data_IF_744307082801
#
_entry.id   IF_744307082801
#
_cell.length_a   1.000
_cell.length_b   1.000
_cell.length_c   1.000
_cell.angle_alpha   90.00
_cell.angle_beta   90.00
_cell.angle_gamma   90.00
#
_symmetry.space_group_name_H-M   'P 1'
#
loop_
_entity.id
_entity.type
_entity.pdbx_description
1 polymer ?
#
# COMPACT_ATOMS: atom_id res chain seq x y z
N UNK A 1 33.53 -103.65 163.92
CA UNK A 1 34.22 -103.36 165.49
C UNK A 1 34.14 -101.76 165.89
N UNK A 2 33.45 -101.74 166.60
CA UNK A 2 32.56 -102.33 167.92
C UNK A 2 31.17 -101.44 168.08
N UNK A 3 30.58 -102.59 169.03
CA UNK A 3 29.17 -101.97 169.23
C UNK A 3 29.17 -101.30 170.85
N UNK A 4 27.71 -100.81 170.85
CA UNK A 4 27.33 -101.07 172.43
C UNK A 4 25.83 -100.06 171.96
N UNK A 5 24.85 -101.17 172.24
CA UNK A 5 23.28 -101.20 172.87
C UNK A 5 23.30 -100.07 174.29
N UNK A 6 22.18 -99.68 174.60
CA UNK A 6 21.03 -99.91 174.00
C UNK A 6 20.06 -98.81 174.70
N UNK A 7 18.51 -98.91 175.14
CA UNK A 7 17.41 -98.45 176.12
C UNK A 7 16.29 -97.78 175.44
N UNK A 8 15.26 -98.13 175.24
CA UNK A 8 13.66 -98.09 175.02
C UNK A 8 12.98 -97.23 175.34
N UNK A 9 12.43 -96.08 175.26
CA UNK A 9 11.12 -95.36 175.23
C UNK A 9 10.02 -95.16 174.20
N UNK A 10 8.79 -95.32 174.89
CA UNK A 10 7.75 -95.58 173.91
C UNK A 10 7.12 -93.97 174.03
N UNK A 11 7.06 -93.18 172.88
CA UNK A 11 5.82 -91.75 172.86
C UNK A 11 6.22 -90.94 172.32
N UNK A 12 6.43 -90.46 171.21
CA UNK A 12 6.89 -89.32 170.16
C UNK A 12 6.38 -89.53 168.91
N UNK A 13 6.18 -90.54 167.95
CA UNK A 13 5.75 -90.64 167.20
C UNK A 13 4.67 -90.07 166.34
N UNK A 14 3.66 -89.13 167.11
CA UNK A 14 2.19 -88.24 166.49
C UNK A 14 2.51 -86.45 166.68
N UNK A 15 3.51 -86.51 166.90
CA UNK A 15 4.26 -84.94 166.85
C UNK A 15 4.98 -84.37 165.81
N UNK A 16 5.65 -85.21 165.38
CA UNK A 16 6.62 -85.07 163.92
C UNK A 16 6.12 -85.41 162.39
N UNK A 17 4.95 -85.78 162.82
CA UNK A 17 3.83 -85.78 161.30
C UNK A 17 3.05 -84.20 161.29
N UNK A 18 2.74 -83.97 162.39
CA UNK A 18 2.28 -82.63 162.18
C UNK A 18 2.99 -81.82 161.94
N UNK A 19 4.38 -81.66 162.07
CA UNK A 19 5.37 -81.09 161.99
C UNK A 19 5.83 -80.80 160.89
N UNK A 20 6.04 -82.28 159.97
CA UNK A 20 5.64 -81.78 158.26
C UNK A 20 4.90 -81.46 157.83
N UNK A 21 3.78 -81.63 158.01
CA UNK A 21 2.12 -80.87 157.05
C UNK A 21 2.39 -79.65 157.34
N UNK A 22 2.88 -79.31 158.31
CA UNK A 22 2.85 -77.33 158.63
C UNK A 22 4.04 -77.17 157.25
N UNK A 23 5.56 -77.89 157.20
CA UNK A 23 6.36 -77.64 156.51
C UNK A 23 6.17 -77.96 155.06
N UNK A 24 5.45 -78.95 154.88
CA UNK A 24 4.65 -79.34 152.96
C UNK A 24 3.58 -78.39 152.65
N UNK A 25 2.95 -77.73 153.87
CA UNK A 25 1.80 -76.67 153.32
C UNK A 25 2.73 -75.36 152.54
N UNK A 26 3.65 -74.97 153.83
CA UNK A 26 4.69 -73.98 153.67
C UNK A 26 5.11 -73.75 152.16
N UNK A 27 5.39 -74.86 152.02
CA UNK A 27 6.61 -75.31 150.76
C UNK A 27 5.71 -75.10 149.48
N UNK A 28 4.49 -75.76 150.03
CA UNK A 28 2.92 -75.41 148.64
C UNK A 28 2.70 -74.25 148.54
N UNK A 29 2.75 -73.38 149.69
CA UNK A 29 2.28 -72.17 149.17
C UNK A 29 3.37 -70.77 148.89
N UNK A 30 4.66 -71.15 149.19
CA UNK A 30 6.03 -70.76 148.67
C UNK A 30 6.06 -70.90 147.16
N UNK A 31 5.67 -72.09 146.56
CA UNK A 31 5.61 -72.76 145.27
C UNK A 31 4.63 -72.12 144.36
N UNK A 32 3.33 -71.80 145.27
CA UNK A 32 2.45 -70.85 144.51
C UNK A 32 1.97 -69.63 144.11
N UNK A 33 2.93 -68.82 145.49
CA UNK A 33 3.77 -67.62 145.61
C UNK A 33 4.54 -67.14 144.18
N UNK A 34 5.82 -68.09 144.26
CA UNK A 34 6.36 -68.13 143.05
C UNK A 34 6.20 -68.27 141.73
N UNK A 35 5.35 -69.08 141.69
CA UNK A 35 4.50 -68.85 140.34
C UNK A 35 4.01 -68.15 140.27
N UNK A 36 3.04 -67.64 141.10
CA UNK A 36 2.07 -66.42 140.80
C UNK A 36 2.55 -65.31 140.52
N UNK A 37 4.41 -65.01 140.95
CA UNK A 37 4.72 -63.74 140.81
C UNK A 37 5.80 -64.07 139.54
N UNK A 38 6.17 -65.17 139.11
CA UNK A 38 6.83 -65.49 137.92
C UNK A 38 5.73 -65.23 136.72
N UNK A 39 4.60 -65.69 136.83
CA UNK A 39 3.72 -65.49 136.09
C UNK A 39 2.96 -63.72 136.09
N UNK A 40 3.06 -62.88 136.95
CA UNK A 40 3.09 -61.72 136.95
C UNK A 40 4.23 -60.79 136.15
N UNK A 41 5.33 -61.40 136.32
CA UNK A 41 6.21 -60.83 135.84
C UNK A 41 6.35 -60.98 134.17
N UNK A 42 5.95 -62.37 134.22
CA UNK A 42 5.84 -62.80 132.31
C UNK A 42 4.67 -61.77 131.74
N UNK A 43 3.75 -61.25 132.80
CA UNK A 43 2.11 -61.02 132.45
C UNK A 43 2.96 -59.43 131.89
N UNK A 44 3.58 -58.57 132.78
CA UNK A 44 4.30 -57.49 132.82
C UNK A 44 5.01 -57.58 131.33
N UNK A 45 6.21 -58.47 131.37
CA UNK A 45 7.10 -58.37 130.57
C UNK A 45 6.35 -58.67 128.83
N UNK A 46 5.12 -60.15 128.34
CA UNK A 46 4.28 -59.50 127.74
C UNK A 46 3.74 -58.20 127.59
N UNK A 47 3.12 -57.50 128.58
CA UNK A 47 2.02 -56.41 128.30
C UNK A 47 3.40 -55.24 128.17
N UNK A 48 4.95 -54.91 128.17
CA UNK A 48 5.93 -54.13 127.44
C UNK A 48 5.94 -54.75 126.21
N UNK A 49 6.12 -55.85 125.66
CA UNK A 49 5.93 -56.29 124.53
C UNK A 49 5.14 -56.27 123.45
N UNK A 50 3.88 -55.98 124.13
CA UNK A 50 2.64 -56.09 123.53
C UNK A 50 2.56 -54.14 122.95
N UNK A 51 2.81 -53.78 124.08
CA UNK A 51 2.87 -52.16 123.89
C UNK A 51 4.36 -51.56 123.14
N UNK A 52 5.76 -52.45 122.87
CA UNK A 52 6.16 -52.33 122.24
C UNK A 52 5.81 -52.52 120.58
N UNK A 53 5.32 -53.94 120.41
CA UNK A 53 4.84 -54.03 119.20
C UNK A 53 3.54 -53.34 118.49
N UNK A 54 2.54 -52.70 119.45
CA UNK A 54 2.02 -51.58 119.38
C UNK A 54 2.62 -49.79 118.63
N UNK A 55 3.58 -49.74 119.17
CA UNK A 55 4.33 -48.71 119.41
C UNK A 55 4.84 -49.04 117.79
N UNK A 56 5.58 -49.95 117.12
CA UNK A 56 6.25 -50.65 116.19
C UNK A 56 4.88 -50.60 115.12
N UNK A 57 3.72 -51.02 115.32
CA UNK A 57 2.81 -51.10 114.30
C UNK A 57 2.19 -49.70 113.79
N UNK A 58 1.84 -48.97 114.85
CA UNK A 58 1.64 -47.45 114.96
C UNK A 58 3.44 -46.21 113.94
N UNK A 59 4.22 -46.74 114.31
CA UNK A 59 5.22 -46.44 113.48
C UNK A 59 5.04 -47.40 112.28
N UNK A 60 4.74 -48.01 111.84
CA UNK A 60 4.56 -48.71 110.47
C UNK A 60 3.93 -47.98 109.70
N UNK A 61 2.24 -48.01 110.65
CA UNK A 61 0.97 -47.04 109.77
C UNK A 61 1.57 -45.58 109.07
N UNK A 62 2.33 -45.05 110.22
CA UNK A 62 2.77 -43.69 109.93
C UNK A 62 3.44 -43.76 108.64
N UNK A 63 4.71 -44.46 108.30
CA UNK A 63 5.53 -44.99 107.31
C UNK A 63 4.57 -44.93 106.27
N UNK A 64 3.65 -45.77 106.23
CA UNK A 64 2.83 -46.67 105.59
C UNK A 64 2.18 -45.39 104.47
N UNK A 65 1.35 -44.61 105.67
CA UNK A 65 0.44 -42.98 104.93
C UNK A 65 1.67 -42.13 104.38
N UNK A 66 2.78 -41.85 104.91
CA UNK A 66 3.45 -41.34 104.26
C UNK A 66 3.63 -41.30 103.56
N UNK A 67 4.38 -43.04 102.87
CA UNK A 67 4.94 -43.53 101.48
C UNK A 67 3.61 -43.47 100.51
N UNK A 68 2.44 -43.62 101.19
CA UNK A 68 0.80 -43.31 100.39
C UNK A 68 0.71 -41.70 99.97
N UNK A 69 1.05 -40.72 100.70
CA UNK A 69 1.07 -39.58 100.13
C UNK A 69 2.22 -39.32 99.15
N UNK A 70 3.20 -39.51 99.29
CA UNK A 70 4.47 -39.42 98.27
C UNK A 70 4.17 -40.16 97.24
N UNK A 71 3.57 -41.49 97.62
CA UNK A 71 3.00 -42.33 96.14
C UNK A 71 2.05 -41.00 95.24
N UNK A 72 1.22 -40.55 95.81
CA UNK A 72 -0.16 -39.67 95.19
C UNK A 72 0.93 -38.41 95.08
N UNK A 73 1.73 -37.79 95.49
CA UNK A 73 2.29 -36.90 94.82
C UNK A 73 3.21 -36.90 94.04
N UNK A 74 3.80 -37.79 93.73
CA UNK A 74 4.41 -38.53 92.49
C UNK A 74 3.56 -38.97 91.52
N UNK A 75 2.72 -39.29 91.70
CA UNK A 75 1.58 -39.48 90.57
C UNK A 75 1.09 -38.53 90.04
N UNK A 76 0.56 -37.51 91.16
CA UNK A 76 -0.09 -35.98 90.54
C UNK A 76 1.10 -35.55 89.49
N UNK A 77 2.74 -35.45 89.91
CA UNK A 77 3.48 -34.64 89.20
C UNK A 77 3.47 -35.59 88.07
N UNK A 78 3.44 -36.90 87.82
CA UNK A 78 3.82 -37.31 86.86
C UNK A 78 2.60 -36.75 85.50
N UNK A 79 1.13 -37.29 85.90
CA UNK A 79 -0.02 -36.57 85.53
C UNK A 79 0.22 -35.15 84.90
N UNK A 80 0.62 -34.23 85.75
CA UNK A 80 1.16 -33.17 85.37
C UNK A 80 1.94 -32.59 83.95
N UNK A 81 3.13 -33.27 84.11
CA UNK A 81 4.02 -34.07 82.84
C UNK A 81 3.65 -34.70 82.12
N UNK A 82 2.87 -35.90 81.85
CA UNK A 82 1.76 -36.17 80.97
C UNK A 82 0.60 -35.20 80.01
N UNK A 83 0.10 -34.30 80.98
CA UNK A 83 -0.74 -33.81 80.41
C UNK A 83 -0.13 -32.46 79.65
N UNK A 84 1.22 -31.89 80.28
CA UNK A 84 1.95 -30.96 79.19
C UNK A 84 2.48 -31.62 77.90
N UNK A 85 2.87 -32.76 78.68
CA UNK A 85 3.96 -33.56 76.96
C UNK A 85 2.69 -33.27 76.30
N UNK A 86 1.43 -33.95 76.60
CA UNK A 86 0.17 -34.25 75.35
C UNK A 86 -0.27 -32.59 74.63
N UNK A 87 -0.27 -31.27 75.22
CA UNK A 87 -0.57 -30.26 74.84
C UNK A 87 0.71 -29.36 74.57
N UNK A 88 1.99 -30.05 74.44
CA UNK A 88 3.17 -29.59 73.63
C UNK A 88 3.02 -30.22 72.67
N UNK A 89 2.73 -31.59 72.40
CA UNK A 89 2.22 -32.40 71.20
C UNK A 89 1.23 -31.92 70.24
N UNK A 90 0.19 -31.18 70.91
CA UNK A 90 -1.12 -30.50 70.26
C UNK A 90 -1.03 -29.55 69.68
N UNK A 91 -0.21 -28.35 70.34
CA UNK A 91 0.58 -27.37 69.64
C UNK A 91 1.94 -28.07 68.62
N UNK A 92 2.36 -28.97 68.33
CA UNK A 92 3.26 -29.04 67.63
C UNK A 92 2.49 -29.52 66.39
N UNK A 93 1.57 -30.65 66.26
CA UNK A 93 0.60 -30.93 65.44
C UNK A 93 -0.01 -29.93 64.79
N UNK A 94 -0.46 -28.99 65.52
CA UNK A 94 -1.48 -27.63 65.27
C UNK A 94 0.16 -26.65 64.38
N UNK A 95 0.79 -26.63 65.09
CA UNK A 95 2.02 -25.85 64.26
C UNK A 95 2.61 -27.08 62.84
N UNK A 96 2.46 -27.80 63.20
CA UNK A 96 2.97 -28.91 61.50
C UNK A 96 1.97 -28.70 60.79
N UNK A 97 0.73 -28.25 61.34
CA UNK A 97 -0.51 -28.30 60.22
C UNK A 97 -0.13 -27.20 59.27
N UNK A 98 -0.34 -26.17 60.23
CA UNK A 98 0.04 -24.63 59.37
C UNK A 98 0.76 -24.84 58.66
N UNK A 99 2.35 -25.38 58.78
CA UNK A 99 3.69 -25.28 58.08
C UNK A 99 3.05 -26.06 56.82
N UNK A 100 2.30 -27.21 56.51
CA UNK A 100 2.00 -27.66 55.45
C UNK A 100 1.01 -26.66 54.80
N UNK A 101 -0.25 -25.93 55.40
CA UNK A 101 -1.10 -25.30 54.26
C UNK A 101 0.02 -24.16 53.72
N UNK A 102 0.91 -23.69 54.90
CA UNK A 102 1.89 -22.05 54.05
C UNK A 102 2.51 -23.45 52.84
N UNK A 103 2.75 -24.19 53.07
CA UNK A 103 3.59 -24.88 52.02
C UNK A 103 3.08 -25.46 51.22
N UNK A 104 1.88 -25.35 50.98
CA UNK A 104 0.93 -25.88 49.61
C UNK A 104 0.56 -24.49 48.99
N UNK A 105 0.04 -23.35 50.29
CA UNK A 105 -0.12 -21.95 49.35
C UNK A 105 1.03 -21.32 48.63
N UNK A 106 1.82 -21.44 49.01
CA UNK A 106 3.57 -21.01 48.47
C UNK A 106 3.71 -21.76 47.23
N UNK A 107 3.56 -23.09 46.89
CA UNK A 107 3.04 -23.89 45.56
C UNK A 107 2.38 -24.07 44.75
N UNK A 108 1.20 -22.95 44.83
CA UNK A 108 0.46 -22.72 44.47
C UNK A 108 0.63 -20.96 44.02
N UNK A 109 1.15 -20.37 45.06
CA UNK A 109 1.19 -18.73 44.77
C UNK A 109 2.45 -18.96 43.49
N UNK A 110 3.65 -20.32 43.17
CA UNK A 110 4.55 -19.88 42.70
C UNK A 110 4.03 -20.40 41.02
N UNK A 111 2.88 -21.53 41.35
CA UNK A 111 2.79 -21.87 39.89
C UNK A 111 1.52 -19.96 39.85
N UNK A 112 0.86 -19.89 40.08
CA UNK A 112 0.69 -18.77 40.00
C UNK A 112 1.33 -17.86 38.91
N UNK A 113 2.70 -17.12 39.84
CA UNK A 113 3.45 -16.36 39.14
C UNK A 113 4.14 -16.64 38.18
N UNK A 114 4.62 -18.49 37.84
CA UNK A 114 4.94 -18.75 36.97
C UNK A 114 4.01 -18.93 35.27
N UNK A 115 2.86 -18.75 35.57
CA UNK A 115 1.38 -18.43 34.84
C UNK A 115 1.62 -17.29 34.15
N UNK A 116 1.46 -16.09 35.40
CA UNK A 116 1.53 -14.98 34.65
C UNK A 116 2.74 -14.33 34.19
N UNK A 117 4.11 -14.76 34.53
CA UNK A 117 5.51 -14.82 34.01
C UNK A 117 5.14 -14.99 32.19
N UNK A 118 4.53 -16.34 31.87
CA UNK A 118 4.02 -17.03 30.73
C UNK A 118 3.47 -15.99 30.00
N UNK A 119 2.33 -14.98 30.38
CA UNK A 119 1.39 -14.32 29.88
C UNK A 119 2.24 -13.09 29.66
N UNK A 120 3.14 -12.36 30.64
CA UNK A 120 4.06 -11.34 30.35
C UNK A 120 4.94 -11.35 29.27
N UNK A 121 5.29 -12.51 28.95
CA UNK A 121 6.34 -12.68 27.81
C UNK A 121 5.55 -12.92 26.76
N UNK A 122 4.61 -13.54 26.80
CA UNK A 122 3.31 -13.81 25.51
C UNK A 122 3.22 -12.10 25.33
N UNK A 123 2.73 -11.44 25.91
CA UNK A 123 2.04 -9.77 25.43
C UNK A 123 3.46 -9.44 25.44
N UNK A 124 4.55 -9.37 25.80
CA UNK A 124 5.98 -8.72 25.25
C UNK A 124 5.85 -9.13 23.56
N UNK A 125 6.15 -10.44 23.27
CA UNK A 125 6.43 -10.78 22.00
C UNK A 125 5.38 -10.03 21.02
N UNK A 126 3.85 -10.43 21.63
CA UNK A 126 3.07 -9.59 20.59
C UNK A 126 2.66 -8.39 20.69
N UNK A 127 3.56 -7.56 21.50
CA UNK A 127 3.78 -6.08 21.04
C UNK A 127 4.84 -6.11 20.48
N UNK A 128 5.80 -6.68 20.51
CA UNK A 128 7.29 -6.59 19.78
C UNK A 128 6.83 -6.72 18.28
N UNK A 129 5.91 -7.98 18.40
CA UNK A 129 5.90 -7.99 16.75
C UNK A 129 4.61 -7.20 15.72
N UNK A 130 3.77 -6.71 16.92
CA UNK A 130 3.09 -5.17 16.42
C UNK A 130 3.80 -4.07 15.88
N UNK A 131 4.83 -3.94 17.15
CA UNK A 131 5.61 -2.77 16.51
C UNK A 131 6.44 -3.00 15.06
N UNK A 132 6.92 -4.26 15.00
CA UNK A 132 7.73 -4.98 14.00
C UNK A 132 6.22 -4.34 12.50
N UNK A 133 5.25 -5.05 12.50
CA UNK A 133 4.49 -4.51 11.54
C UNK A 133 3.91 -3.49 11.46
N UNK A 134 3.84 -2.81 12.30
CA UNK A 134 3.67 -1.49 11.95
C UNK A 134 4.72 -0.51 11.38
N UNK A 135 6.12 -0.87 12.01
CA UNK A 135 7.44 0.04 10.94
C UNK A 135 7.39 -0.40 9.54
N UNK A 136 6.73 -1.83 9.49
CA UNK A 136 6.77 -2.55 7.81
C UNK A 136 5.58 -1.91 7.12
N UNK A 137 4.62 -1.59 7.55
CA UNK A 137 3.52 -1.07 7.34
C UNK A 137 3.68 0.51 6.71
N UNK A 138 4.76 1.08 7.79
CA UNK A 138 5.17 2.77 7.75
C UNK A 138 5.77 2.69 6.02
N UNK A 139 6.68 1.58 6.16
CA UNK A 139 7.50 1.45 5.04
C UNK A 139 7.13 1.57 3.39
N UNK A 140 5.86 0.70 3.37
CA UNK A 140 5.00 0.25 2.69
C UNK A 140 4.21 1.20 2.10
N UNK A 141 3.70 2.27 3.13
CA UNK A 141 2.94 2.93 2.95
C UNK A 141 3.87 4.51 2.13
N UNK A 142 4.80 4.09 3.04
CA UNK A 142 6.01 5.07 1.97
C UNK A 142 6.08 5.43 0.67
N UNK A 143 6.58 3.62 0.44
CA UNK A 143 6.89 3.17 -0.80
C UNK A 143 5.49 3.32 -2.04
N UNK A 144 4.20 3.17 -1.56
CA UNK A 144 2.96 3.08 -2.07
C UNK A 144 2.77 5.28 -2.49
N UNK A 145 3.13 5.69 -1.42
CA UNK A 145 2.98 7.10 -1.36
C UNK A 145 4.25 7.54 -2.81
N UNK A 146 5.27 7.10 -3.37
CA UNK A 146 6.24 6.82 -3.76
C UNK A 146 5.80 6.77 -5.21
N UNK A 147 5.28 5.58 -5.21
CA UNK A 147 5.22 4.75 -6.87
C UNK A 147 3.45 5.53 -6.97
N UNK A 148 2.41 6.51 -6.21
CA UNK A 148 1.42 7.10 -6.64
C UNK A 148 2.01 8.60 -6.93
N UNK A 149 3.32 9.07 -6.31
CA UNK A 149 3.98 10.42 -7.25
C UNK A 149 4.23 10.31 -8.24
N UNK A 150 4.95 8.92 -8.84
CA UNK A 150 5.81 8.46 -10.16
C UNK A 150 4.80 8.46 -11.47
N UNK A 151 3.58 7.96 -10.55
CA UNK A 151 2.55 7.55 -11.88
C UNK A 151 2.05 8.86 -11.78
N UNK A 152 1.61 9.57 -11.17
CA UNK A 152 0.87 10.95 -11.45
C UNK A 152 1.91 11.98 -12.13
N UNK A 153 3.52 11.78 -11.93
CA UNK A 153 3.70 12.47 -12.93
C UNK A 153 3.99 11.54 -14.54
N UNK A 154 3.54 10.53 -14.79
CA UNK A 154 3.61 10.26 -15.62
C UNK A 154 2.73 10.35 -16.17
N UNK A 155 1.22 10.28 -15.83
CA UNK A 155 0.23 10.45 -16.21
C UNK A 155 -0.18 12.35 -16.62
N UNK A 156 0.39 12.58 -15.70
CA UNK A 156 1.23 14.60 -16.22
C UNK A 156 1.69 14.46 -17.72
N UNK A 157 2.44 13.78 -18.43
CA UNK A 157 3.48 13.82 -18.95
C UNK A 157 2.32 12.88 -20.10
N UNK A 158 1.85 12.27 -20.19
CA UNK A 158 0.77 11.61 -20.65
C UNK A 158 -0.50 12.50 -21.35
N UNK A 159 -1.10 13.35 -20.40
CA UNK A 159 -1.47 14.52 -20.53
C UNK A 159 -1.43 15.35 -21.64
N UNK A 160 0.08 16.13 -21.33
CA UNK A 160 0.79 16.97 -22.00
C UNK A 160 1.11 16.56 -23.33
N UNK A 161 0.96 15.39 -23.66
CA UNK A 161 1.37 14.94 -24.65
C UNK A 161 0.46 14.63 -25.67
N UNK A 162 -1.04 14.33 -25.11
CA UNK A 162 -1.92 14.15 -25.70
C UNK A 162 -2.74 15.84 -26.17
N UNK A 163 -2.21 16.82 -25.31
CA UNK A 163 -2.66 17.95 -25.68
C UNK A 163 -2.16 18.35 -26.76
N UNK A 164 -0.62 18.22 -26.95
CA UNK A 164 0.12 18.68 -28.01
C UNK A 164 -0.36 18.20 -29.21
N UNK A 165 -0.27 16.47 -29.26
CA UNK A 165 -0.91 15.91 -30.22
C UNK A 165 -2.61 16.07 -31.13
N UNK A 166 -3.47 16.95 -29.85
CA UNK A 166 -4.42 17.31 -30.06
C UNK A 166 -4.44 18.64 -31.04
N UNK A 167 -3.27 19.60 -30.71
CA UNK A 167 -3.33 20.76 -31.45
C UNK A 167 -2.39 20.56 -32.36
N UNK A 168 -1.19 19.55 -32.79
CA UNK A 168 -0.92 19.10 -34.21
C UNK A 168 -2.01 18.77 -34.91
N UNK A 169 -3.26 17.79 -34.46
CA UNK A 169 -4.28 17.53 -35.08
C UNK A 169 -5.24 18.48 -35.79
N UNK A 170 -5.53 19.54 -35.30
CA UNK A 170 -5.64 20.57 -35.08
C UNK A 170 -5.26 21.40 -36.03
N UNK A 171 -4.24 21.66 -35.96
CA UNK A 171 -3.55 22.52 -37.33
C UNK A 171 -2.95 22.13 -38.39
N UNK A 172 -3.19 20.27 -38.15
CA UNK A 172 -3.31 19.82 -39.40
C UNK A 172 -4.56 19.76 -40.38
N UNK A 173 -5.70 19.74 -39.86
CA UNK A 173 -6.87 20.12 -40.25
C UNK A 173 -6.94 21.47 -40.60
N UNK A 174 -6.93 22.56 -40.40
CA UNK A 174 -6.58 23.76 -40.67
C UNK A 174 -5.81 24.06 -42.32
N UNK A 175 -4.56 23.25 -42.18
CA UNK A 175 -3.87 23.64 -43.34
C UNK A 175 -4.63 22.58 -44.32
N UNK A 176 -4.86 21.53 -43.85
CA UNK A 176 -6.06 20.62 -44.83
C UNK A 176 -7.30 21.37 -45.54
N UNK A 177 -8.40 22.11 -44.86
CA UNK A 177 -8.86 23.55 -45.30
C UNK A 177 -8.54 24.20 -46.19
N UNK A 178 -7.55 24.98 -45.74
CA UNK A 178 -6.72 25.86 -46.42
C UNK A 178 -6.70 25.73 -47.88
N UNK A 179 -5.51 24.69 -47.36
CA UNK A 179 -5.15 23.66 -49.25
C UNK A 179 -6.31 23.12 -50.12
N UNK A 180 -7.44 22.64 -49.17
CA UNK A 180 -8.74 22.93 -50.30
C UNK A 180 -9.47 24.11 -51.37
N UNK A 181 -9.47 25.45 -49.82
CA UNK A 181 -9.90 26.26 -50.59
C UNK A 181 -8.67 26.94 -51.87
N UNK A 182 -7.81 26.44 -51.51
CA UNK A 182 -6.55 27.01 -52.70
C UNK A 182 -6.79 26.57 -53.90
N UNK A 183 -7.06 25.19 -53.48
CA UNK A 183 -7.19 24.21 -54.95
C UNK A 183 -8.57 24.26 -55.53
N UNK A 184 -9.30 24.50 -54.38
CA UNK A 184 -10.81 25.41 -55.25
C UNK A 184 -10.81 26.90 -55.99
N UNK A 185 -10.07 27.58 -55.73
CA UNK A 185 -9.86 29.21 -56.31
C UNK A 185 -8.58 28.79 -57.86
N UNK A 186 -8.11 27.79 -57.62
CA UNK A 186 -7.07 27.47 -58.84
C UNK A 186 -8.37 26.63 -59.65
N UNK A 187 -8.92 26.04 -59.58
CA UNK A 187 -10.03 25.15 -60.29
C UNK A 187 -10.57 26.27 -61.15
N UNK A 188 -11.39 27.26 -60.35
CA UNK A 188 -11.90 28.31 -60.40
C UNK A 188 -11.62 28.67 -62.02
N UNK A 189 -10.09 29.46 -61.46
CA UNK A 189 -9.23 30.17 -62.40
C UNK A 189 -8.81 29.61 -63.61
N UNK A 190 -8.62 28.55 -63.45
CA UNK A 190 -8.13 27.52 -64.63
C UNK A 190 -9.74 27.18 -65.48
N UNK A 191 -10.98 27.15 -64.81
CA UNK A 191 -12.09 27.24 -66.03
C UNK A 191 -12.59 28.33 -66.53
N UNK A 192 -12.09 28.86 -65.81
CA UNK A 192 -12.20 30.77 -66.51
C UNK A 192 -11.29 31.14 -67.64
N UNK A 193 -9.78 30.72 -67.34
CA UNK A 193 -9.16 30.58 -68.58
C UNK A 193 -9.39 29.98 -69.34
N UNK A 194 -10.09 28.20 -69.50
CA UNK A 194 -10.28 27.76 -70.63
C UNK A 194 -11.83 28.34 -71.03
N UNK A 195 -12.98 28.70 -70.46
CA UNK A 195 -13.54 29.68 -71.36
C UNK A 195 -12.82 30.69 -72.22
N UNK A 196 -12.46 32.17 -71.29
CA UNK A 196 -11.54 32.59 -72.42
C UNK A 196 -10.60 32.13 -73.43
N UNK A 197 -9.19 31.19 -73.42
CA UNK A 197 -9.15 30.25 -74.61
C UNK A 197 -9.99 30.04 -75.39
N UNK A 198 -11.30 29.36 -75.21
CA UNK A 198 -12.31 29.03 -75.64
C UNK A 198 -12.71 29.70 -76.58
N UNK A 199 -13.59 30.84 -76.14
CA UNK A 199 -13.82 32.50 -76.70
C UNK A 199 -12.71 33.13 -77.58
N UNK A 200 -11.51 32.87 -77.36
CA UNK A 200 -10.35 33.42 -78.43
C UNK A 200 -10.54 32.34 -79.79
N UNK A 201 -10.49 30.85 -79.17
CA UNK A 201 -10.26 30.19 -80.58
C UNK A 201 -11.30 30.50 -81.37
N UNK A 202 -12.65 30.76 -81.07
CA UNK A 202 -13.65 31.15 -81.65
C UNK A 202 -13.68 31.66 -82.55
N UNK A 203 -13.37 33.36 -81.82
CA UNK A 203 -13.03 34.59 -82.63
C UNK A 203 -11.59 34.26 -83.63
N UNK A 204 -10.79 33.65 -83.71
CA UNK A 204 -9.95 32.89 -84.39
C UNK A 204 -10.04 32.39 -85.53
N UNK A 205 -11.61 31.61 -85.34
CA UNK A 205 -11.83 30.44 -86.09
C UNK A 205 -12.68 31.30 -86.96
N UNK A 206 -13.81 32.43 -86.69
CA UNK A 206 -14.49 33.08 -87.50
C UNK A 206 -13.59 34.22 -88.75
N UNK A 207 -12.31 34.85 -88.22
CA UNK A 207 -11.37 35.52 -88.52
C UNK A 207 -10.96 34.50 -89.77
N UNK A 208 -10.36 33.78 -89.75
CA UNK A 208 -9.88 32.80 -90.64
C UNK A 208 -11.16 32.54 -91.25
N UNK A 209 -11.88 32.14 -91.02
CA UNK A 209 -13.07 32.08 -91.80
C UNK A 209 -13.23 33.35 -93.20
N UNK A 210 -13.55 34.39 -92.82
CA UNK A 210 -13.79 35.61 -93.16
C UNK A 210 -12.74 35.63 -93.95
N UNK A 211 -11.18 35.83 -93.58
CA UNK A 211 -10.42 35.91 -94.47
C UNK A 211 -10.01 34.63 -95.63
N UNK A 212 -10.55 33.64 -95.41
CA UNK A 212 -10.36 32.30 -96.43
C UNK A 212 -9.35 32.10 -96.61
N UNK A 213 -8.65 31.44 -95.09
CA UNK A 213 -7.27 30.86 -94.46
C UNK A 213 -7.26 29.60 -94.82
N UNK A 214 -6.92 28.94 -95.91
CA UNK A 214 -7.47 27.22 -96.27
C UNK A 214 -6.36 26.61 -95.34
N UNK A 215 -6.69 26.13 -94.27
CA UNK A 215 -5.92 25.13 -93.19
C UNK A 215 -5.45 24.32 -94.16
N UNK A 216 -4.14 24.19 -93.60
CA UNK A 216 -3.20 23.10 -94.29
C UNK A 216 -3.56 21.88 -93.22
N UNK A 217 -3.54 20.72 -94.07
CA UNK A 217 -3.72 19.30 -93.38
C UNK A 217 -2.46 19.76 -92.23
N UNK A 218 -2.80 18.96 -90.93
CA UNK A 218 -2.07 18.42 -89.57
C UNK A 218 -1.37 20.39 -88.95
N UNK A 219 -1.92 21.51 -89.19
CA UNK A 219 -1.69 22.34 -88.32
C UNK A 219 -3.18 23.08 -87.75
N UNK A 220 -3.50 22.61 -86.96
CA UNK A 220 -4.51 22.49 -86.13
C UNK A 220 -4.07 23.74 -84.88
N UNK A 221 -3.31 24.30 -84.60
CA UNK A 221 -2.92 24.97 -83.36
C UNK A 221 -3.13 26.33 -83.42
N UNK A 222 -3.82 27.41 -82.58
CA UNK A 222 -4.32 28.71 -82.28
C UNK A 222 -3.34 29.73 -83.06
N UNK A 223 -2.14 28.90 -82.86
CA UNK A 223 -0.46 29.43 -83.31
C UNK A 223 -0.38 29.63 -84.61
N UNK A 224 -0.92 28.56 -84.97
CA UNK A 224 -0.56 28.24 -86.64
C UNK A 224 -1.44 29.09 -87.18
N UNK A 225 -3.28 29.33 -86.66
CA UNK A 225 -4.38 29.82 -87.10
C UNK A 225 -4.16 31.76 -87.36
N UNK A 226 -3.25 31.99 -85.97
CA UNK A 226 -3.42 33.57 -85.92
C UNK A 226 -2.15 33.68 -87.01
N UNK A 227 -1.42 32.97 -87.33
CA UNK A 227 -0.06 33.26 -87.96
C UNK A 227 -0.62 33.44 -89.84
N UNK A 228 -1.52 32.42 -90.18
CA UNK A 228 -2.14 32.17 -91.26
C UNK A 228 -3.04 33.36 -91.57
N UNK A 229 -4.13 34.16 -90.66
CA UNK A 229 -4.88 35.12 -90.75
C UNK A 229 -3.68 36.31 -90.77
N UNK A 230 -3.07 36.29 -90.54
CA UNK A 230 -2.12 37.47 -90.56
C UNK A 230 -1.21 37.57 -92.07
N UNK A 231 -0.44 36.18 -92.52
CA UNK A 231 -0.55 35.97 -93.70
C UNK A 231 -1.44 36.40 -94.79
N UNK A 232 -2.57 35.75 -94.88
CA UNK A 232 -3.53 35.91 -95.72
C UNK A 232 -4.16 37.17 -95.73
N UNK A 233 -4.17 38.31 -95.21
CA UNK A 233 -4.50 39.62 -95.12
C UNK A 233 -3.65 40.23 -95.32
N UNK A 234 -2.58 40.03 -95.19
CA UNK A 234 -1.13 40.71 -96.19
C UNK A 234 -1.35 40.42 -97.73
N UNK A 235 -2.00 39.00 -97.80
CA UNK A 235 -1.79 38.63 -99.16
C UNK A 235 -2.98 39.82 -100.27
N UNK A 236 -4.42 39.59 -99.21
CA UNK A 236 -5.14 40.37 -99.79
C UNK A 236 -4.87 41.93 -99.90
N UNK A 237 -4.25 42.70 -99.02
CA UNK A 237 -3.88 43.78 -99.03
C UNK A 237 -3.19 44.16 -99.81
N UNK A 238 -1.98 43.30 -100.58
CA UNK A 238 -0.81 43.27 -101.72
C UNK A 238 -1.65 43.23 -102.62
N UNK A 239 -3.03 42.81 -103.03
CA UNK A 239 -3.76 42.27 -104.18
C UNK A 239 -4.25 43.22 -103.83
N UNK A 240 -4.60 44.26 -103.11
CA UNK A 240 -5.63 45.13 -103.52
C UNK A 240 -4.74 46.15 -103.86
N UNK A 241 -3.74 46.50 -103.68
CA UNK A 241 -2.71 47.63 -103.80
C UNK A 241 -2.18 47.16 -105.17
N UNK A 242 -1.87 45.83 -105.45
CA UNK A 242 -1.34 45.82 -107.35
C UNK A 242 -3.03 45.91 -108.15
N UNK A 243 -4.45 45.37 -107.75
CA UNK A 243 -5.37 46.33 -108.66
C UNK A 243 -5.37 47.60 -108.25
N UNK A 244 -5.36 48.40 -107.81
CA UNK A 244 -6.04 49.55 -107.57
C UNK A 244 -4.36 50.20 -108.42
N UNK A 245 -3.12 49.81 -108.42
CA UNK A 245 -2.03 50.58 -109.16
C UNK A 245 -2.22 49.89 -110.65
N UNK A 246 -2.41 48.92 -110.97
CA UNK A 246 -3.16 48.67 -112.51
C UNK A 246 -4.07 49.26 -113.10
N UNK A 247 -5.57 49.31 -112.16
CA UNK A 247 -6.18 50.75 -112.73
C UNK A 247 -5.84 51.82 -112.88
N UNK A 248 -5.31 52.68 -111.84
CA UNK A 248 -4.71 53.92 -112.21
C UNK A 248 -3.95 54.14 -113.31
N UNK A 249 -2.99 53.20 -113.28
CA UNK A 249 -2.12 52.78 -114.83
C UNK A 249 -3.56 52.44 -116.02
N UNK A 250 -4.12 51.96 -115.50
CA UNK A 250 -5.34 52.01 -117.01
C UNK A 250 -6.09 53.13 -117.08
N UNK A 251 -6.80 54.38 -115.99
CA UNK A 251 -7.23 55.26 -116.37
C UNK A 251 -6.77 56.26 -116.93
N UNK A 252 -4.78 56.30 -116.17
CA UNK A 252 -3.82 57.27 -116.96
C UNK A 252 -3.95 56.76 -118.80
N UNK A 253 -4.14 55.57 -119.11
CA UNK A 253 -3.86 55.12 -120.25
C UNK A 253 -5.39 55.57 -121.28
N UNK A 254 -6.82 55.73 -120.60
CA UNK A 254 -7.52 55.69 -121.53
C UNK A 254 -7.73 57.45 -121.64
N UNK A 255 -6.99 58.44 -120.67
CA UNK A 255 -7.03 59.81 -120.78
C UNK A 255 -5.93 59.94 -121.45
N UNK A 256 -4.82 59.76 -121.56
CA UNK A 256 -3.97 59.79 -122.27
C UNK A 256 -3.29 59.09 -123.50
N UNK A 257 -2.85 59.20 -125.05
CA UNK A 257 -2.98 58.65 -125.89
C UNK A 257 -0.71 58.97 -125.47
N UNK A 258 -0.18 57.92 -125.88
CA UNK A 258 1.33 58.05 -126.12
C UNK A 258 1.56 57.72 -125.06
N UNK A 259 1.37 57.67 -123.87
CA UNK A 259 1.65 57.59 -122.24
C UNK A 259 3.27 56.15 -122.82
N UNK A 260 4.30 55.94 -121.94
CA UNK A 260 5.17 55.06 -121.77
C UNK A 260 5.35 54.58 -120.71
N UNK A 261 4.08 53.93 -120.22
CA UNK A 261 3.93 53.05 -119.41
C UNK A 261 5.19 52.39 -118.47
N UNK A 262 6.15 51.66 -119.59
CA UNK A 262 7.31 51.16 -119.10
C UNK A 262 8.43 52.41 -118.19
N UNK A 263 7.94 53.25 -118.98
CA UNK A 263 8.99 54.69 -117.70
C UNK A 263 8.25 55.14 -116.46
N UNK A 264 6.67 54.94 -116.23
CA UNK A 264 6.42 55.59 -115.36
C UNK A 264 6.88 54.63 -113.79
N UNK A 265 6.45 53.05 -114.42
CA UNK A 265 7.06 52.55 -113.57
C UNK A 265 8.14 52.06 -113.19
N UNK A 266 9.44 53.13 -113.73
CA UNK A 266 10.83 53.36 -112.56
C UNK A 266 10.28 54.83 -111.77
N UNK A 267 9.14 54.68 -111.64
CA UNK A 267 8.73 56.05 -110.89
C UNK A 267 8.90 57.52 -111.44
N UNK A 268 9.18 59.18 -110.99
CA UNK A 268 9.31 59.99 -111.63
C UNK A 268 10.36 60.43 -112.59
N UNK A 269 10.38 60.50 -113.59
CA UNK A 269 11.45 61.20 -114.41
C UNK A 269 12.02 62.01 -113.92
N UNK A 270 13.31 61.28 -114.42
CA UNK A 270 14.55 61.98 -114.25
C UNK A 270 14.20 63.95 -114.68
N UNK A 271 14.97 64.25 -113.96
CA UNK A 271 14.92 66.14 -114.00
C UNK A 271 14.40 66.99 -113.24
N UNK A 272 13.29 66.46 -112.79
CA UNK A 272 12.86 67.20 -111.20
C UNK A 272 13.44 66.95 -109.88
N UNK A 273 13.95 68.26 -109.30
CA UNK A 273 14.50 68.65 -107.99
C UNK A 273 12.86 68.02 -107.01
N UNK A 274 13.80 67.94 -105.98
CA UNK A 274 12.75 67.14 -104.65
C UNK A 274 11.17 68.18 -104.59
N UNK A 275 12.18 69.97 -104.69
CA UNK A 275 11.22 70.52 -104.51
C UNK A 275 9.89 70.67 -105.83
N UNK A 276 9.94 70.51 -106.88
CA UNK A 276 8.86 70.19 -107.59
C UNK A 276 8.57 68.97 -107.59
N UNK A 277 8.77 67.62 -107.42
CA UNK A 277 8.58 66.30 -106.97
C UNK A 277 7.58 66.76 -105.80
N UNK A 278 7.29 67.51 -104.63
CA UNK A 278 6.73 67.74 -103.98
C UNK A 278 5.34 68.93 -104.44
N UNK A 279 5.69 69.72 -105.00
CA UNK A 279 4.58 70.19 -105.39
C UNK A 279 3.70 69.50 -106.79
N UNK A 280 4.34 68.46 -107.43
CA UNK A 280 3.50 67.46 -107.98
C UNK A 280 2.96 66.67 -107.07
N UNK A 281 3.32 66.14 -106.18
CA UNK A 281 2.84 65.29 -105.12
C UNK A 281 1.58 65.49 -104.49
N UNK A 282 1.79 66.82 -104.09
CA UNK A 282 1.39 68.00 -103.36
C UNK A 282 -0.41 68.34 -104.37
N UNK A 283 -0.31 68.41 -105.50
CA UNK A 283 -1.36 68.62 -106.96
C UNK A 283 -1.74 67.43 -106.75
N UNK A 284 -1.19 66.55 -106.96
CA UNK A 284 -2.00 65.02 -107.13
C UNK A 284 -3.00 64.66 -105.98
N UNK A 285 -2.44 64.96 -104.67
CA UNK A 285 -2.95 64.98 -103.90
C UNK A 285 -4.59 64.89 -103.71
N UNK A 286 -5.54 65.57 -103.78
CA UNK A 286 -6.09 65.60 -103.60
C UNK A 286 -7.44 65.02 -104.98
N UNK A 287 -6.74 64.64 -106.27
CA UNK A 287 -7.06 63.50 -107.03
C UNK A 287 -7.12 62.32 -106.94
N UNK A 288 -5.88 62.36 -106.31
CA UNK A 288 -5.23 60.67 -105.62
C UNK A 288 -6.11 59.74 -104.47
N UNK A 289 -6.49 61.18 -103.61
CA UNK A 289 -7.01 60.95 -102.72
C UNK A 289 -8.94 60.12 -103.25
N UNK A 290 -9.25 60.77 -104.18
CA UNK A 290 -10.46 60.98 -104.82
C UNK A 290 -10.64 59.64 -105.56
N UNK A 291 -9.83 59.02 -106.23
CA UNK A 291 -9.13 58.02 -106.61
C UNK A 291 -9.28 56.84 -105.92
N UNK A 292 -8.55 56.78 -104.35
CA UNK A 292 -8.47 55.84 -103.70
C UNK A 292 -9.58 55.99 -103.17
N UNK A 293 -10.55 56.68 -102.95
CA UNK A 293 -11.46 56.84 -102.28
C UNK A 293 -12.77 56.08 -103.58
N UNK A 294 -13.21 55.91 -104.54
CA UNK A 294 -13.57 55.03 -105.97
C UNK A 294 -13.34 54.04 -105.87
N UNK A 295 -11.77 53.69 -105.28
CA UNK A 295 -11.33 52.09 -105.50
C UNK A 295 -11.56 51.62 -104.23
N UNK A 296 -11.47 51.97 -103.04
CA UNK A 296 -11.91 51.87 -101.78
C UNK A 296 -13.29 50.57 -101.73
N UNK A 297 -14.34 51.01 -102.15
CA UNK A 297 -15.89 50.20 -102.42
C UNK A 297 -15.64 48.92 -102.75
N UNK A 298 -14.66 48.83 -103.70
CA UNK A 298 -13.78 47.90 -104.97
C UNK A 298 -12.83 47.23 -104.60
N UNK A 299 -11.59 47.44 -103.63
CA UNK A 299 -10.62 46.89 -103.58
C UNK A 299 -10.43 46.30 -101.67
N UNK A 300 -11.41 46.91 -101.44
CA UNK A 300 -11.67 46.33 -99.38
C UNK A 300 -12.64 45.76 -99.46
N UNK A 301 -12.99 44.33 -99.58
CA UNK A 301 -14.20 43.76 -99.18
C UNK A 301 -15.17 44.16 -97.69
N UNK A 302 -16.47 44.01 -98.29
CA UNK A 302 -17.13 44.61 -97.39
C UNK A 302 -16.84 44.32 -95.80
N UNK A 303 -17.23 45.10 -94.61
CA UNK A 303 -16.83 45.12 -93.67
C UNK A 303 -17.74 43.64 -92.96
N UNK A 304 -18.81 43.28 -93.19
CA UNK A 304 -19.53 42.30 -92.68
C UNK A 304 -20.41 41.48 -93.78
N UNK A 305 -19.84 40.18 -93.75
CA UNK A 305 -20.43 39.67 -95.03
C UNK A 305 -21.95 39.18 -94.42
N UNK A 306 -22.05 39.81 -93.53
CA UNK A 306 -23.99 38.92 -92.34
C UNK A 306 -24.99 40.06 -92.70
N UNK A 307 -24.52 41.21 -92.96
CA UNK A 307 -25.56 42.52 -93.51
C UNK A 307 -26.52 42.50 -94.94
N UNK A 308 -26.07 41.05 -95.53
CA UNK A 308 -26.89 40.94 -96.64
C UNK A 308 -28.09 39.47 -97.07
#
# INVERSE_FOLDING_TARGET
>A
MGALDNVVLPGSQALQECSRGKSDFLRLERGLWERFNLERERTRELSMQVAAAQGVIGDLQRREQAAQEEARRSEAKLQAVVDKARLDREEFQAAAEKARHDAEELARLKGEHEALQKTVERIRRERQKAWQDRDAEKVRKEEAEKVAADLGAEVGQLQAQARELQASVARERQLKAQSEGELARLREALDAERTEHGALRDAVHVVCDDLSVVQGEGTSSLAARVLGTYRRAREIALEALRTGVRRAFGVFGSHYSGINFAGMSGGYAAGYSEAELDEIDASVLDPAEALAKLLEDEAVPPADPRAS
#
